data_IF_394608603257
#
_entry.id   IF_394608603257
#
_cell.length_a   1.000
_cell.length_b   1.000
_cell.length_c   1.000
_cell.angle_alpha   90.00
_cell.angle_beta   90.00
_cell.angle_gamma   90.00
#
_symmetry.space_group_name_H-M   'P 1'
#
loop_
_entity.id
_entity.type
_entity.pdbx_description
1 polymer ?
#
# COMPACT_ATOMS: atom_id res chain seq x y z
N UNK A 1 7.98 -1.15 -0.34
CA UNK A 1 6.83 -0.95 -0.33
C UNK A 1 6.95 0.17 -1.27
N UNK A 2 5.93 0.72 -1.80
CA UNK A 2 5.86 1.65 -2.04
C UNK A 2 3.82 2.27 -2.16
N UNK A 3 3.31 3.03 -1.46
CA UNK A 3 2.06 3.66 -1.22
C UNK A 3 1.69 4.75 -2.52
N UNK A 4 0.63 3.99 -3.18
CA UNK A 4 -0.28 4.76 -4.13
C UNK A 4 -1.56 5.27 -4.27
N UNK A 5 -2.20 5.77 -5.15
CA UNK A 5 -3.27 6.41 -5.48
C UNK A 5 -4.12 5.87 -6.68
N UNK A 6 -2.90 5.28 -8.03
CA UNK A 6 -2.57 4.92 -8.80
C UNK A 6 -3.63 3.25 -8.93
N UNK A 7 -4.50 3.26 -9.44
CA UNK A 7 -5.41 1.70 -10.14
C UNK A 7 -4.28 0.89 -10.53
N UNK A 8 -3.87 1.38 -11.27
CA UNK A 8 -3.01 0.63 -12.66
C UNK A 8 -2.06 0.00 -11.76
N UNK A 9 -1.40 -0.11 -10.22
CA UNK A 9 -0.54 -0.92 -9.78
C UNK A 9 -1.12 -1.88 -9.08
N UNK A 10 -2.71 -2.14 -9.28
CA UNK A 10 -3.48 -3.06 -8.73
C UNK A 10 -3.70 -3.87 -10.24
N UNK A 11 -3.80 -3.82 -11.02
CA UNK A 11 -3.83 -4.12 -12.05
C UNK A 11 -2.60 -4.84 -12.34
N UNK A 12 -1.64 -4.13 -12.21
CA UNK A 12 -0.14 -4.63 -12.10
C UNK A 12 0.23 -6.07 -11.30
N UNK A 13 0.01 -5.68 -10.13
CA UNK A 13 0.16 -6.84 -9.38
C UNK A 13 -0.80 -8.09 -8.94
N UNK A 14 -1.83 -7.80 -9.82
CA UNK A 14 -2.93 -9.01 -9.95
C UNK A 14 -2.29 -9.90 -11.37
N UNK A 15 -1.48 -9.25 -12.26
CA UNK A 15 -0.84 -9.85 -13.10
C UNK A 15 0.16 -11.09 -12.51
N UNK A 16 0.76 -10.80 -11.04
CA UNK A 16 1.33 -12.28 -10.48
C UNK A 16 3.05 -11.23 -10.85
N UNK A 17 3.11 -10.11 -11.04
CA UNK A 17 4.46 -9.70 -10.89
C UNK A 17 5.07 -9.72 -9.67
N UNK A 18 6.49 -10.08 -9.50
CA UNK A 18 6.61 -9.53 -7.85
C UNK A 18 7.06 -7.92 -7.90
N UNK A 19 6.72 -8.23 -6.43
CA UNK A 19 6.34 -6.44 -5.63
C UNK A 19 6.86 -6.34 -4.39
N UNK A 20 7.64 -5.17 -4.33
CA UNK A 20 7.86 -5.17 -2.57
C UNK A 20 6.94 -4.35 -2.04
N UNK A 21 5.33 -5.25 -2.47
CA UNK A 21 4.48 -4.55 -1.41
C UNK A 21 3.74 -2.98 -1.62
N UNK A 22 2.23 -3.50 -2.10
CA UNK A 22 2.25 -1.63 -2.49
C UNK A 22 0.99 -1.62 -1.41
N UNK A 23 1.13 -0.22 -0.78
CA UNK A 23 -0.07 0.16 -0.18
C UNK A 23 -0.94 1.23 -0.51
N UNK A 24 -2.13 0.78 -0.69
CA UNK A 24 -3.27 1.62 -1.96
C UNK A 24 -4.35 2.33 -1.40
N UNK A 25 -4.55 3.53 -1.70
CA UNK A 25 -5.61 4.29 -0.75
C UNK A 25 -6.29 4.79 -2.32
N UNK A 26 -7.75 5.28 -1.81
CA UNK A 26 -8.49 5.94 -2.90
C UNK A 26 -8.51 6.88 -2.69
N UNK A 27 -8.20 7.79 -4.15
CA UNK A 27 -8.22 9.18 -3.92
C UNK A 27 -9.28 10.12 -3.33
N UNK A 28 -9.77 11.15 -2.12
CA UNK A 28 -10.36 11.73 -1.92
C UNK A 28 -10.70 11.45 -0.65
N UNK A 29 -10.58 10.44 -0.03
CA UNK A 29 -11.31 10.00 1.04
C UNK A 29 -10.85 9.87 2.44
N UNK A 30 -9.62 10.60 2.66
CA UNK A 30 -8.60 10.74 3.77
C UNK A 30 -7.88 12.21 3.90
N UNK A 31 -8.18 12.29 4.82
CA UNK A 31 -6.96 13.68 4.87
C UNK A 31 -5.81 13.35 4.84
N UNK A 32 -4.41 13.88 4.59
CA UNK A 32 -2.67 13.62 4.31
C UNK A 32 -2.79 13.48 5.94
N UNK A 33 -2.68 14.22 7.04
CA UNK A 33 -2.81 13.94 8.08
C UNK A 33 -3.19 12.17 9.09
N UNK A 34 -4.24 12.03 8.52
CA UNK A 34 -4.59 10.43 8.52
C UNK A 34 -3.82 9.53 7.81
N UNK A 35 -3.38 9.81 6.71
CA UNK A 35 -2.70 8.91 5.65
C UNK A 35 -1.63 8.71 6.02
N UNK A 36 -0.43 9.56 7.05
CA UNK A 36 0.61 9.91 7.13
C UNK A 36 0.34 8.88 8.63
N UNK A 37 -0.57 9.03 9.75
CA UNK A 37 -0.45 8.21 10.50
C UNK A 37 -1.05 6.49 10.21
N UNK A 38 -1.69 6.34 9.61
CA UNK A 38 -2.08 5.19 8.97
C UNK A 38 -0.60 4.26 8.38
N UNK A 39 0.08 4.88 7.49
CA UNK A 39 1.00 4.80 6.56
C UNK A 39 2.28 4.46 8.37
N UNK A 40 2.60 5.37 9.15
CA UNK A 40 3.46 4.51 10.60
C UNK A 40 2.71 3.30 11.36
N UNK A 41 1.11 3.18 11.26
CA UNK A 41 0.98 2.09 11.80
C UNK A 41 1.12 0.70 10.85
N UNK A 42 1.13 0.69 9.80
CA UNK A 42 1.74 -0.26 8.70
C UNK A 42 3.52 -0.72 9.26
N UNK A 43 3.74 0.51 9.28
CA UNK A 43 5.28 0.47 9.29
C UNK A 43 5.77 0.01 10.85
N UNK A 44 4.96 0.04 11.56
CA UNK A 44 5.37 -0.09 13.27
C UNK A 44 4.86 -1.65 13.29
N UNK A 45 3.60 -2.01 12.39
CA UNK A 45 3.22 -3.01 12.58
C UNK A 45 3.37 -4.48 12.16
N UNK A 46 3.91 -4.32 10.65
CA UNK A 46 3.96 -5.13 9.67
C UNK A 46 5.69 -5.52 9.44
N UNK A 47 6.21 -6.97 9.39
CA UNK A 47 7.57 -7.07 8.88
C UNK A 47 7.56 -6.72 7.29
N UNK A 48 9.04 -6.32 6.78
CA UNK A 48 8.64 -6.31 5.52
C UNK A 48 8.42 -7.74 4.60
N UNK A 49 9.21 -8.94 5.21
CA UNK A 49 8.63 -10.31 4.24
C UNK A 49 7.38 -10.33 3.99
N UNK A 50 6.15 -9.96 5.10
CA UNK A 50 4.91 -9.45 5.18
C UNK A 50 4.34 -8.76 3.88
N UNK A 51 5.12 -7.37 3.88
CA UNK A 51 4.56 -6.45 2.56
C UNK A 51 5.02 -7.48 1.20
N UNK A 52 5.84 -8.26 1.26
CA UNK A 52 6.73 -8.56 -0.31
C UNK A 52 5.10 -9.64 -1.33
N UNK A 53 5.11 -9.32 -2.15
CA UNK A 53 3.62 -9.18 -3.27
C UNK A 53 2.45 -9.62 -2.47
N UNK A 54 2.18 -8.71 -0.89
CA UNK A 54 1.28 -7.79 -0.62
C UNK A 54 0.61 -6.65 -1.49
N UNK A 55 -0.55 -6.63 -1.33
CA UNK A 55 -1.30 -5.64 -1.09
C UNK A 55 -1.94 -4.86 -0.08
N UNK A 56 -1.95 -3.34 0.67
CA UNK A 56 -2.38 -3.05 1.73
C UNK A 56 -3.52 -1.82 1.38
N UNK A 57 -4.51 -1.74 1.89
CA UNK A 57 -5.53 -1.05 1.87
C UNK A 57 -6.10 -0.13 2.80
N UNK A 58 -5.46 1.24 2.64
CA UNK A 58 -5.94 2.45 3.84
C UNK A 58 -7.70 2.97 3.32
#
# INVERSE_FOLDING_TARGET
>A
MIFTFDDDFLSLASTGIEHCGVIYARQKRQSIGKIISDLVLVWECLEPEYMYNNIEFL
#
